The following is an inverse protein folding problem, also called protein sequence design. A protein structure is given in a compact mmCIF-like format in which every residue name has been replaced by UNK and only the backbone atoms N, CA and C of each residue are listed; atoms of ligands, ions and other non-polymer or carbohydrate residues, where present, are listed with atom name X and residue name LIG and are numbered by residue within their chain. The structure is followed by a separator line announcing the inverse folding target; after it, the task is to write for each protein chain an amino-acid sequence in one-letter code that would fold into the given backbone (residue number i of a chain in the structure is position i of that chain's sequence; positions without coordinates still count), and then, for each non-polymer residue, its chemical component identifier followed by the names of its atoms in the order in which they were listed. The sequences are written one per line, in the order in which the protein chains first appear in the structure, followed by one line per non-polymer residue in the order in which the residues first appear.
data_IF_170487029002
#
_entry.id   IF_170487029002
#
_cell.length_a   1.000
_cell.length_b   1.000
_cell.length_c   1.000
_cell.angle_alpha   90.00
_cell.angle_beta   90.00
_cell.angle_gamma   90.00
#
_symmetry.space_group_name_H-M   'P 1'
#
loop_
_entity.id
_entity.type
_entity.pdbx_description
1 polymer ?
#
# COMPACT_ATOMS: atom_id res chain seq x y z
N UNK A 1 18.92 -56.20 8.12
CA UNK A 1 18.73 -54.91 7.20
C UNK A 1 18.05 -53.89 7.57
N UNK A 2 18.36 -53.08 8.12
CA UNK A 2 17.13 -52.12 8.72
C UNK A 2 17.44 -50.54 7.89
N UNK A 3 16.39 -50.74 7.11
CA UNK A 3 16.54 -49.41 6.17
C UNK A 3 16.20 -48.12 7.27
N UNK A 4 17.05 -46.88 7.16
CA UNK A 4 16.29 -45.93 7.99
C UNK A 4 16.00 -44.93 6.51
N UNK A 5 14.70 -44.61 6.66
CA UNK A 5 13.62 -43.44 6.23
C UNK A 5 14.66 -42.12 6.28
N UNK A 6 15.13 -41.71 5.42
CA UNK A 6 15.58 -40.39 5.85
C UNK A 6 14.45 -39.33 6.04
N UNK A 7 14.37 -38.78 6.79
CA UNK A 7 13.17 -37.66 7.04
C UNK A 7 13.85 -36.75 6.51
N UNK A 8 13.35 -35.86 5.52
CA UNK A 8 13.66 -34.38 4.73
C UNK A 8 12.86 -33.82 5.23
N UNK A 9 13.80 -32.76 6.02
CA UNK A 9 13.21 -31.63 6.51
C UNK A 9 12.23 -30.64 6.00
N UNK A 10 10.83 -30.84 6.30
CA UNK A 10 9.69 -30.10 5.76
C UNK A 10 10.17 -28.56 6.07
N UNK A 11 11.03 -28.02 4.84
CA UNK A 11 11.05 -26.74 4.97
C UNK A 11 9.51 -25.71 4.82
N UNK A 12 9.32 -25.62 5.53
CA UNK A 12 8.02 -24.57 5.55
C UNK A 12 8.72 -22.84 4.84
N UNK A 13 8.09 -22.64 3.00
CA UNK A 13 8.59 -21.92 2.69
C UNK A 13 7.57 -20.71 3.44
N UNK A 14 8.60 -19.60 3.93
CA UNK A 14 8.01 -18.74 4.41
C UNK A 14 7.33 -17.90 3.25
N UNK A 15 6.25 -17.82 4.05
CA UNK A 15 5.04 -17.03 2.96
C UNK A 15 5.73 -15.57 2.32
N UNK A 16 5.44 -15.37 0.94
CA UNK A 16 6.46 -14.32 0.89
C UNK A 16 5.28 -13.40 0.76
N UNK A 17 5.98 -12.18 1.50
CA UNK A 17 4.90 -11.15 1.84
C UNK A 17 4.89 -10.21 0.23
N UNK A 18 4.04 -10.05 0.33
CA UNK A 18 3.93 -9.79 -1.18
C UNK A 18 3.21 -8.38 -1.29
N UNK A 19 2.19 -8.45 0.22
CA UNK A 19 1.53 -6.97 0.20
C UNK A 19 2.39 -5.55 0.69
N UNK A 20 3.52 -5.97 1.74
CA UNK A 20 4.63 -5.67 2.66
C UNK A 20 5.88 -5.23 2.21
N UNK A 21 5.95 -6.14 0.71
CA UNK A 21 7.59 -6.30 -0.02
C UNK A 21 8.21 -5.21 -0.07
N UNK A 22 7.36 -4.04 -0.13
CA UNK A 22 7.91 -2.46 -0.38
C UNK A 22 8.52 -1.95 0.81
N UNK A 23 7.46 -2.31 2.11
CA UNK A 23 8.36 -2.01 3.27
C UNK A 23 9.42 -2.98 3.90
N UNK A 24 9.74 -3.82 2.96
CA UNK A 24 11.01 -4.94 3.29
C UNK A 24 12.08 -4.45 2.77
N UNK A 25 11.80 -3.47 0.85
CA UNK A 25 12.79 -3.08 0.42
C UNK A 25 13.24 -2.00 1.20
N UNK A 26 12.27 -1.38 1.58
CA UNK A 26 12.22 0.04 2.43
C UNK A 26 13.49 -0.01 3.75
N UNK A 27 13.29 -1.07 4.27
CA UNK A 27 14.27 -1.28 5.84
C UNK A 27 15.41 -1.35 5.31
N UNK A 28 15.38 -2.33 4.36
CA UNK A 28 16.75 -2.90 3.49
C UNK A 28 17.88 -1.48 3.03
N UNK A 29 17.17 -0.51 2.58
CA UNK A 29 17.45 0.53 1.72
C UNK A 29 18.40 1.31 2.84
N UNK A 30 17.52 1.77 3.82
CA UNK A 30 17.47 2.12 5.19
C UNK A 30 18.62 1.40 5.72
N UNK A 31 19.08 0.09 5.88
CA UNK A 31 19.59 -0.88 7.02
C UNK A 31 19.32 -1.21 8.01
N UNK A 32 18.05 -0.43 7.83
CA UNK A 32 16.80 -0.96 9.16
C UNK A 32 16.34 -2.03 9.88
N UNK A 33 16.70 -2.71 11.06
CA UNK A 33 15.89 -3.78 11.34
C UNK A 33 14.38 -3.62 11.91
N UNK A 34 13.93 -4.65 11.97
CA UNK A 34 12.35 -4.11 12.33
C UNK A 34 11.91 -3.61 13.90
N UNK A 35 12.89 -3.87 14.96
CA UNK A 35 13.30 -3.17 15.96
C UNK A 35 13.86 -2.07 15.78
N UNK A 36 14.95 -1.49 15.38
CA UNK A 36 15.19 -0.17 14.71
C UNK A 36 14.07 0.66 14.12
N UNK A 37 13.17 0.28 13.23
CA UNK A 37 12.08 0.36 12.60
C UNK A 37 10.98 1.21 13.56
N UNK A 38 10.27 0.46 14.13
CA UNK A 38 9.46 0.35 15.34
C UNK A 38 9.98 1.12 16.54
N UNK A 39 11.07 1.28 16.72
CA UNK A 39 11.25 2.79 17.64
C UNK A 39 11.42 4.06 16.92
N UNK A 40 11.99 3.98 16.07
CA UNK A 40 11.99 5.33 14.99
C UNK A 40 10.39 5.71 14.65
N UNK A 41 9.46 4.97 14.64
CA UNK A 41 7.85 4.83 14.40
C UNK A 41 7.48 5.32 15.46
N UNK A 42 7.61 5.07 16.63
CA UNK A 42 7.04 4.69 18.39
C UNK A 42 6.08 4.01 18.14
N UNK A 43 6.66 2.77 17.77
CA UNK A 43 5.59 1.41 17.90
C UNK A 43 5.92 0.33 18.60
N UNK A 44 5.64 -0.51 19.23
CA UNK A 44 6.47 -1.81 19.82
C UNK A 44 6.46 -2.76 18.51
N UNK A 45 7.59 -3.41 19.43
CA UNK A 45 8.34 -4.15 18.00
C UNK A 45 7.38 -5.31 17.63
N UNK A 46 6.08 -5.50 18.66
CA UNK A 46 5.00 -6.46 18.50
C UNK A 46 4.55 -6.51 17.32
N UNK A 47 3.72 -5.19 17.68
CA UNK A 47 3.48 -4.58 16.38
C UNK A 47 3.62 -4.93 15.21
N UNK A 48 5.18 -4.30 14.76
CA UNK A 48 5.91 -4.05 13.62
C UNK A 48 5.99 -5.60 12.83
N UNK A 49 5.93 -6.35 14.06
CA UNK A 49 6.15 -7.48 13.42
C UNK A 49 4.71 -8.76 13.19
N UNK A 50 3.82 -8.33 13.83
CA UNK A 50 2.50 -8.65 13.44
C UNK A 50 2.27 -8.30 12.04
N UNK A 51 2.58 -7.06 11.49
CA UNK A 51 2.43 -6.47 10.24
C UNK A 51 2.50 -7.45 9.09
N UNK A 52 4.00 -7.68 9.23
CA UNK A 52 4.85 -9.12 8.36
C UNK A 52 4.48 -9.86 8.64
N UNK A 53 3.91 -10.49 9.66
CA UNK A 53 3.53 -12.24 10.00
C UNK A 53 1.86 -11.82 9.25
N UNK A 54 1.25 -10.69 8.92
CA UNK A 54 -0.48 -11.05 8.31
C UNK A 54 0.00 -10.77 7.28
N UNK A 55 0.62 -10.10 6.73
CA UNK A 55 1.06 -9.47 5.49
C UNK A 55 0.40 -8.25 5.25
N UNK A 56 -0.24 -7.94 6.69
CA UNK A 56 -1.36 -6.59 5.44
C UNK A 56 -1.06 -5.33 6.97
N UNK A 57 -1.42 -4.42 6.95
CA UNK A 57 -1.84 -3.20 7.95
C UNK A 57 -2.51 -2.16 7.15
N UNK A 58 -3.44 -1.27 8.50
CA UNK A 58 -4.30 -0.34 7.77
C UNK A 58 -3.47 1.07 7.03
N UNK A 59 -3.99 1.53 6.33
CA UNK A 59 -3.42 2.39 5.68
C UNK A 59 -2.86 4.15 6.17
N UNK A 60 -3.87 3.96 7.12
CA UNK A 60 -3.66 5.18 8.25
C UNK A 60 -2.41 5.10 9.18
N UNK A 61 -2.24 3.88 9.43
CA UNK A 61 -0.96 3.31 10.57
C UNK A 61 -0.09 3.45 9.57
N UNK A 62 -0.29 2.85 8.53
CA UNK A 62 1.37 3.18 7.41
C UNK A 62 1.63 4.88 7.35
N UNK A 63 0.93 5.75 6.77
CA UNK A 63 1.26 6.58 6.86
C UNK A 63 1.40 7.57 8.04
N UNK A 64 0.66 7.04 9.18
CA UNK A 64 1.40 7.69 10.69
C UNK A 64 2.69 7.39 10.55
N UNK A 65 3.14 6.07 10.34
CA UNK A 65 4.77 5.51 10.94
C UNK A 65 5.88 6.48 9.72
N UNK A 66 5.46 6.63 8.95
CA UNK A 66 6.26 7.14 7.82
C UNK A 66 6.21 8.55 7.43
N UNK A 67 4.95 9.36 8.58
CA UNK A 67 5.08 10.68 8.63
C UNK A 67 6.45 10.99 10.14
N UNK A 68 6.16 9.77 11.13
CA UNK A 68 6.98 10.46 12.27
C UNK A 68 8.43 10.16 11.49
N UNK A 69 9.32 9.35 10.89
CA UNK A 69 10.74 9.57 10.20
C UNK A 69 10.58 10.37 9.11
N UNK A 70 9.77 11.33 8.87
CA UNK A 70 9.91 12.18 7.84
C UNK A 70 9.87 11.38 6.43
N UNK A 71 9.47 10.77 5.68
CA UNK A 71 8.99 10.04 4.80
C UNK A 71 7.16 10.05 4.74
N UNK A 72 6.69 10.14 3.07
CA UNK A 72 5.69 9.70 2.72
C UNK A 72 5.45 8.64 1.63
N UNK A 73 4.62 7.77 1.69
CA UNK A 73 3.87 6.50 1.03
C UNK A 73 3.33 7.05 0.16
N UNK A 74 3.28 7.11 -1.16
CA UNK A 74 2.26 7.45 -2.21
C UNK A 74 2.11 5.94 -3.28
N UNK A 75 0.81 5.97 -3.27
CA UNK A 75 0.04 4.62 -3.80
C UNK A 75 -0.50 5.05 -5.37
N UNK A 76 0.06 4.48 -6.57
CA UNK A 76 -0.68 5.11 -7.58
C UNK A 76 -0.97 4.01 -8.60
N UNK A 77 -2.11 3.40 -9.10
CA UNK A 77 -2.57 2.38 -9.90
C UNK A 77 -2.27 3.15 -11.29
N UNK A 78 -2.06 2.08 -12.49
CA UNK A 78 -1.13 2.20 -13.91
C UNK A 78 -2.18 1.56 -14.65
N UNK A 79 -2.74 1.96 -15.81
CA UNK A 79 -3.10 0.57 -16.84
C UNK A 79 -2.24 0.23 -17.41
N UNK A 80 -1.95 -1.40 -17.72
CA UNK A 80 -0.97 -1.63 -18.26
C UNK A 80 -0.68 -1.31 -19.52
N UNK A 81 -1.70 -0.91 -20.21
CA UNK A 81 -1.74 -0.51 -21.95
C UNK A 81 -1.50 1.18 -22.07
N UNK A 82 -1.27 1.68 -21.57
CA UNK A 82 -1.40 3.19 -22.06
C UNK A 82 -0.13 3.09 -22.98
N UNK A 83 -0.51 3.35 -24.15
CA UNK A 83 0.63 3.20 -25.55
C UNK A 83 1.69 4.60 -24.83
N UNK A 84 2.97 4.45 -24.86
CA UNK A 84 3.53 5.58 -24.32
C UNK A 84 3.89 6.58 -24.93
N UNK A 85 3.76 6.59 -25.99
CA UNK A 85 3.51 7.84 -27.14
C UNK A 85 2.17 8.42 -26.96
N UNK A 86 1.51 8.08 -26.08
CA UNK A 86 0.53 9.46 -25.68
C UNK A 86 0.26 9.99 -24.68
N UNK A 87 1.53 10.67 -24.26
CA UNK A 87 1.49 11.88 -23.43
C UNK A 87 0.23 12.75 -23.17
N UNK A 88 -0.78 12.35 -22.49
CA UNK A 88 -1.67 13.40 -21.61
C UNK A 88 -0.46 13.90 -20.48
N UNK A 89 -0.48 15.37 -21.25
CA UNK A 89 0.02 16.41 -20.41
C UNK A 89 -1.34 16.75 -20.02
N UNK A 90 -1.46 16.37 -18.08
CA UNK A 90 -2.20 16.92 -17.85
C UNK A 90 -1.14 17.88 -17.05
N UNK A 91 -2.28 19.29 -17.08
CA UNK A 91 -1.71 20.66 -16.91
C UNK A 91 -1.90 20.86 -15.35
N UNK A 92 -0.47 20.85 -14.69
CA UNK A 92 -0.35 21.28 -13.08
C UNK A 92 -1.20 21.90 -12.50
N UNK A 93 -1.67 23.10 -13.48
CA UNK A 93 -2.67 23.97 -12.86
C UNK A 93 -4.26 23.85 -12.40
N UNK A 94 -4.30 22.83 -12.35
CA UNK A 94 -5.74 22.03 -11.76
C UNK A 94 -5.50 21.95 -10.68
N UNK A 95 -4.57 21.65 -9.51
CA UNK A 95 -4.44 21.26 -8.50
C UNK A 95 -3.91 22.21 -7.38
N UNK A 96 -5.19 23.21 -7.80
CA UNK A 96 -4.75 24.68 -6.44
C UNK A 96 -5.88 24.57 -5.30
N UNK A 97 -6.65 23.33 -5.28
CA UNK A 97 -7.31 23.20 -4.00
C UNK A 97 -7.14 22.56 -2.94
N UNK A 98 -6.29 23.06 -1.84
CA UNK A 98 -5.44 22.77 -0.72
C UNK A 98 -6.08 21.90 0.11
N UNK A 99 -7.30 21.34 -0.02
CA UNK A 99 -7.51 20.46 1.11
C UNK A 99 -6.55 19.06 0.89
N UNK A 100 -6.69 18.64 2.69
CA UNK A 100 -5.49 17.39 2.41
C UNK A 100 -6.47 16.61 1.58
N UNK A 101 -5.11 15.88 0.88
CA UNK A 101 -5.08 15.20 -0.70
C UNK A 101 -5.78 13.81 0.17
N UNK A 102 -7.31 13.73 0.19
CA UNK A 102 -7.47 12.04 0.29
C UNK A 102 -6.39 10.73 -0.06
N UNK A 103 -6.29 10.19 0.79
CA UNK A 103 -5.00 9.28 0.44
C UNK A 103 -5.75 8.04 -0.32
N UNK A 104 -7.25 8.48 -0.55
CA UNK A 104 -7.58 7.05 -1.48
C UNK A 104 -8.40 7.63 -2.71
N UNK A 105 -7.71 9.07 -3.18
CA UNK A 105 -8.34 9.88 -4.54
C UNK A 105 -7.72 8.79 -5.70
N UNK A 106 -5.99 8.53 -5.51
CA UNK A 106 -5.70 7.36 -6.60
C UNK A 106 -6.89 6.41 -6.89
N UNK A 107 -6.82 5.78 -5.77
CA UNK A 107 -7.59 4.45 -6.40
C UNK A 107 -9.46 5.00 -6.78
N UNK A 108 -9.93 6.28 -6.45
CA UNK A 108 -11.37 6.76 -6.64
C UNK A 108 -11.31 6.72 -8.06
N UNK A 109 -10.05 7.71 -8.23
CA UNK A 109 -9.89 7.71 -10.04
C UNK A 109 -9.72 6.91 -11.03
N UNK A 110 -8.90 5.68 -9.81
CA UNK A 110 -8.48 4.28 -11.35
C UNK A 110 -9.89 3.24 -11.41
N UNK A 111 -10.65 3.54 -9.84
CA UNK A 111 -12.21 2.84 -10.92
C UNK A 111 -12.83 3.24 -11.11
N UNK A 112 -13.36 4.95 -11.42
CA UNK A 112 -13.51 5.42 -12.24
C UNK A 112 -12.85 5.74 -13.68
N UNK A 113 -11.72 5.10 -14.40
CA UNK A 113 -11.35 5.68 -15.07
C UNK A 113 -11.61 4.30 -15.93
N UNK A 114 -11.77 3.05 -15.09
CA UNK A 114 -12.05 1.48 -15.83
C UNK A 114 -14.02 1.51 -15.22
N UNK A 115 -14.59 2.42 -15.27
CA UNK A 115 -16.44 2.51 -15.38
C UNK A 115 -16.33 1.43 -14.26
N UNK A 116 -15.47 1.23 -12.93
CA UNK A 116 -15.85 0.49 -11.76
C UNK A 116 -16.37 0.97 -10.97
N UNK A 117 -18.00 1.05 -10.57
CA UNK A 117 -18.65 1.23 -9.10
C UNK A 117 -18.49 0.58 -8.12
N UNK A 118 -19.02 1.57 -7.17
CA UNK A 118 -18.45 0.65 -5.64
C UNK A 118 -19.49 -1.07 -5.61
N UNK A 119 -20.49 -1.00 -6.09
CA UNK A 119 -21.80 -2.23 -5.92
C UNK A 119 -20.46 -3.03 -6.99
N UNK A 120 -19.73 -3.12 -7.81
CA UNK A 120 -19.34 -3.79 -8.84
C UNK A 120 -18.22 -3.98 -8.06
N UNK A 121 -17.08 -3.55 -7.32
CA UNK A 121 -16.09 -3.66 -6.61
C UNK A 121 -16.43 -4.61 -4.88
N UNK A 122 -17.30 -4.17 -4.61
CA UNK A 122 -18.04 -4.76 -3.43
C UNK A 122 -18.34 -6.15 -3.49
N UNK A 123 -19.30 -6.52 -4.52
CA UNK A 123 -19.26 -7.69 -5.22
C UNK A 123 -18.11 -8.86 -5.19
N UNK A 124 -16.73 -7.70 -6.39
CA UNK A 124 -15.49 -8.31 -6.27
C UNK A 124 -14.56 -9.04 -5.19
N UNK A 125 -14.56 -8.15 -4.17
CA UNK A 125 -13.99 -8.29 -2.87
C UNK A 125 -14.61 -8.95 -1.99
N UNK A 126 -15.98 -9.60 -2.16
CA UNK A 126 -16.16 -10.22 -1.00
C UNK A 126 -16.72 -9.41 0.17
N UNK A 127 -17.36 -7.71 0.46
CA UNK A 127 -17.13 -7.03 1.57
C UNK A 127 -18.70 -6.11 1.06
N UNK A 128 -19.11 -5.20 1.57
CA UNK A 128 -20.26 -4.55 1.71
C UNK A 128 -19.93 -3.06 1.11
N UNK A 129 -20.82 -2.45 0.30
CA UNK A 129 -20.57 -1.18 -0.08
C UNK A 129 -20.70 -0.13 0.64
N UNK A 130 -21.17 -0.46 1.75
CA UNK A 130 -21.00 0.32 3.08
C UNK A 130 -19.75 0.96 3.52
N UNK A 131 -18.79 -0.52 3.17
CA UNK A 131 -17.10 -0.65 4.04
C UNK A 131 -16.85 0.18 2.72
N UNK A 132 -17.18 -0.02 1.82
CA UNK A 132 -16.01 0.87 0.67
C UNK A 132 -16.38 2.83 0.81
N UNK A 133 -18.04 2.71 1.02
CA UNK A 133 -17.85 3.89 1.74
C UNK A 133 -17.10 4.92 2.42
N UNK A 134 -17.20 3.76 3.00
CA UNK A 134 -16.41 4.03 4.82
C UNK A 134 -14.80 4.55 4.39
N UNK A 135 -14.58 3.71 3.70
CA UNK A 135 -13.01 3.81 2.94
C UNK A 135 -13.00 5.58 2.57
N UNK A 136 -13.69 5.63 1.84
CA UNK A 136 -13.67 6.99 0.54
C UNK A 136 -14.03 8.36 1.37
N UNK A 137 -14.56 7.85 2.98
CA UNK A 137 -14.96 9.17 3.47
C UNK A 137 -13.82 9.44 4.27
N UNK A 138 -13.57 8.12 5.09
CA UNK A 138 -12.35 8.17 5.70
C UNK A 138 -10.50 7.83 6.10
N UNK A 139 -10.62 8.03 4.69
CA UNK A 139 -9.33 7.27 4.07
C UNK A 139 -8.95 5.80 5.00
N UNK A 140 -9.85 5.03 5.09
CA UNK A 140 -9.34 3.57 6.19
C UNK A 140 -9.77 2.41 5.61
N UNK A 141 -8.61 2.20 4.68
CA UNK A 141 -8.68 0.57 4.40
C UNK A 141 -7.61 -0.16 4.74
N UNK A 142 -7.31 -1.30 3.94
CA UNK A 142 -6.65 -2.32 4.53
C UNK A 142 -5.29 -2.19 3.34
N UNK A 143 -4.41 -2.21 3.01
CA UNK A 143 -3.32 -2.41 2.31
C UNK A 143 -3.56 -3.67 1.07
N UNK A 144 -3.73 -4.85 1.80
CA UNK A 144 -4.24 -6.14 1.02
C UNK A 144 -5.07 -5.40 -0.06
N UNK A 145 -6.14 -4.33 0.08
CA UNK A 145 -7.28 -4.37 -0.73
C UNK A 145 -6.45 -3.72 -2.19
N UNK A 146 -5.58 -2.81 -2.57
CA UNK A 146 -5.12 -2.20 -3.17
C UNK A 146 -4.32 -3.34 -4.11
N UNK A 147 -3.95 -4.60 -3.31
CA UNK A 147 -3.43 -5.66 -4.17
C UNK A 147 -4.61 -6.11 -4.74
N UNK A 148 -5.63 -7.02 -4.12
CA UNK A 148 -6.71 -7.58 -4.89
C UNK A 148 -7.12 -6.74 -5.91
N UNK A 149 -7.44 -5.04 -5.71
CA UNK A 149 -8.05 -4.54 -7.42
C UNK A 149 -7.37 -4.42 -7.54
N UNK A 150 -5.95 -4.00 -7.60
CA UNK A 150 -5.10 -4.26 -9.24
C UNK A 150 -5.01 -5.29 -9.86
N UNK A 151 -5.30 -6.52 -9.05
CA UNK A 151 -5.45 -7.85 -9.48
C UNK A 151 -6.33 -8.12 -10.23
N UNK A 152 -7.54 -7.98 -9.70
CA UNK A 152 -9.05 -8.14 -10.04
C UNK A 152 -9.26 -7.05 -11.18
N UNK A 153 -8.47 -5.91 -11.55
CA UNK A 153 -8.81 -4.78 -12.55
C UNK A 153 -7.50 -5.11 -13.81
N UNK A 154 -6.37 -5.87 -13.49
CA UNK A 154 -5.27 -5.65 -14.34
C UNK A 154 -4.48 -4.64 -14.06
N UNK A 155 -4.80 -3.58 -13.28
CA UNK A 155 -3.87 -2.41 -13.29
C UNK A 155 -2.91 -2.85 -12.11
N UNK A 156 -1.56 -2.15 -12.78
CA UNK A 156 0.11 -2.34 -12.21
C UNK A 156 -0.11 -1.53 -10.43
N UNK A 157 -0.17 -1.37 -9.88
CA UNK A 157 -0.13 -1.10 -8.44
C UNK A 157 1.59 -0.57 -8.02
N UNK A 158 1.65 1.10 -7.86
CA UNK A 158 3.00 1.11 -8.05
C UNK A 158 2.99 1.95 -6.30
N UNK A 159 3.95 1.74 -5.82
CA UNK A 159 4.24 2.05 -4.34
C UNK A 159 5.38 3.12 -4.57
N UNK A 160 5.50 4.44 -3.96
CA UNK A 160 7.19 4.92 -4.16
C UNK A 160 7.03 6.16 -2.29
N UNK A 161 8.40 5.65 -1.67
CA UNK A 161 8.78 6.21 -0.61
C UNK A 161 9.66 7.51 -0.81
N UNK A 162 9.22 8.45 -0.44
CA UNK A 162 10.04 9.38 -0.64
C UNK A 162 10.07 10.88 1.00
N UNK A 163 11.41 11.41 0.89
CA UNK A 163 11.73 12.11 2.17
C UNK A 163 10.02 13.02 1.92
N UNK A 164 9.49 13.80 2.81
CA UNK A 164 8.66 14.73 2.59
C UNK A 164 9.57 16.27 2.84
N UNK A 165 9.09 16.71 1.57
CA UNK A 165 10.18 17.81 1.62
C UNK A 165 9.41 18.91 2.89
N UNK A 166 10.55 19.88 2.91
CA UNK A 166 10.34 20.54 4.17
C UNK A 166 9.70 21.75 3.55
N UNK A 167 8.86 22.57 2.71
CA UNK A 167 8.29 23.17 2.28
C UNK A 167 7.00 22.53 2.42
N UNK A 168 6.61 21.79 2.23
CA UNK A 168 5.34 21.18 2.77
C UNK A 168 4.85 20.93 4.43
N UNK A 169 5.74 21.28 5.53
CA UNK A 169 5.30 21.48 6.49
C UNK A 169 5.14 22.90 7.01
N UNK A 170 5.24 23.87 6.19
CA UNK A 170 4.68 25.18 6.43
C UNK A 170 3.09 25.68 6.26
N UNK A 171 2.81 24.66 5.95
CA UNK A 171 1.10 24.31 5.85
C UNK A 171 0.34 23.52 6.20
N UNK A 172 0.96 22.77 7.88
CA UNK A 172 -0.10 21.85 8.50
C UNK A 172 -0.40 23.06 9.57
#
# INVERSE_FOLDING_TARGET
MTQQASKIPNVRKKPQNQNLKFLDIFLKKMKWSIPEFADKVDMTKAAVYHWFKVDDMRLTTLHNAFDKIGYEVIFSMEMPNIDENIKIEIDPKDDIDRKPRKRLNFLRSALYDNDIDQNRLARKLGIDVETIDYWFRHDKCYISYFFRIAKFTGMKLKVDIRPIKKEDFLHK
#
